data_IF_952090655570
#
_entry.id   IF_952090655570
#
_cell.length_a   1.000
_cell.length_b   1.000
_cell.length_c   1.000
_cell.angle_alpha   90.00
_cell.angle_beta   90.00
_cell.angle_gamma   90.00
#
_symmetry.space_group_name_H-M   'P 1'
#
loop_
_entity.id
_entity.type
_entity.pdbx_description
1 polymer ?
#
# COMPACT_ATOMS: atom_id res chain seq x y z
N UNK A 1 5.87 56.23 11.39
CA UNK A 1 5.20 55.72 12.50
C UNK A 1 5.17 54.37 12.60
N UNK A 2 5.77 52.74 12.06
CA UNK A 2 5.54 51.92 12.12
C UNK A 2 4.61 50.96 13.34
N UNK A 3 3.47 50.51 13.23
CA UNK A 3 3.17 49.57 14.13
C UNK A 3 2.50 48.01 12.77
N UNK A 4 3.31 47.01 13.44
CA UNK A 4 3.19 45.79 12.87
C UNK A 4 1.79 44.96 13.54
N UNK A 5 1.00 44.76 11.90
CA UNK A 5 -0.49 43.83 12.63
C UNK A 5 -0.44 42.54 11.79
N UNK A 6 0.60 41.60 12.49
CA UNK A 6 0.56 40.48 11.84
C UNK A 6 -1.34 39.55 12.10
N UNK A 7 -2.07 40.04 10.99
CA UNK A 7 -3.25 38.87 10.77
C UNK A 7 -2.72 37.66 10.91
N UNK A 8 -2.43 36.82 12.43
CA UNK A 8 -2.26 35.18 12.54
C UNK A 8 -3.88 34.98 11.60
N UNK A 9 -3.61 34.86 9.94
CA UNK A 9 -4.69 34.02 9.04
C UNK A 9 -5.03 32.27 10.36
N UNK A 10 -6.07 32.34 11.11
CA UNK A 10 -6.35 30.90 11.42
C UNK A 10 -6.39 30.04 10.26
N UNK A 11 -5.85 29.33 10.08
CA UNK A 11 -6.47 28.14 9.24
C UNK A 11 -7.52 27.61 9.60
N UNK A 12 -8.61 27.90 9.40
CA UNK A 12 -9.59 26.78 9.12
C UNK A 12 -9.41 25.77 9.11
N UNK A 13 -9.86 24.67 9.79
CA UNK A 13 -9.61 23.45 9.84
C UNK A 13 -9.49 22.92 8.70
N UNK A 14 -8.67 22.09 8.26
CA UNK A 14 -8.72 21.57 6.46
C UNK A 14 -9.87 20.67 6.37
N UNK A 15 -10.74 20.94 5.18
CA UNK A 15 -12.14 20.68 5.04
C UNK A 15 -11.96 19.02 4.99
N UNK A 16 -12.78 18.51 6.06
CA UNK A 16 -12.92 17.07 6.42
C UNK A 16 -12.32 16.34 5.38
N UNK A 17 -11.12 15.90 5.60
CA UNK A 17 -10.61 15.04 4.11
C UNK A 17 -11.13 13.86 4.09
N UNK A 18 -11.99 13.55 3.36
CA UNK A 18 -13.49 12.66 3.43
C UNK A 18 -12.20 11.53 3.67
N UNK A 19 -12.82 10.50 4.22
CA UNK A 19 -12.25 9.44 4.63
C UNK A 19 -11.99 8.50 3.88
N UNK A 20 -12.74 8.93 2.43
CA UNK A 20 -11.89 8.01 1.08
C UNK A 20 -11.10 8.53 0.46
N UNK A 21 -10.66 9.65 0.55
CA UNK A 21 -9.54 10.58 -0.30
C UNK A 21 -8.01 9.99 0.97
N UNK A 22 -8.34 10.02 2.11
CA UNK A 22 -7.11 9.65 3.05
C UNK A 22 -7.31 8.04 3.06
N UNK A 23 -8.20 7.23 2.61
CA UNK A 23 -7.67 5.59 2.56
C UNK A 23 -7.52 5.81 1.34
N UNK A 24 -7.39 6.38 0.29
CA UNK A 24 -6.49 6.08 -1.38
C UNK A 24 -5.22 6.54 -0.60
N UNK A 25 -5.04 7.73 -0.13
CA UNK A 25 -3.46 8.03 -0.35
C UNK A 25 -2.47 7.03 1.06
N UNK A 26 -3.32 6.58 2.13
CA UNK A 26 -2.90 5.60 2.74
C UNK A 26 -2.48 4.31 1.83
N UNK A 27 -3.83 4.00 1.22
CA UNK A 27 -3.12 2.55 -0.26
C UNK A 27 -1.98 2.71 -1.01
N UNK A 28 -1.72 4.04 -1.96
CA UNK A 28 -1.05 4.39 -2.43
C UNK A 28 0.36 4.25 -2.13
N UNK A 29 0.17 4.87 -0.74
CA UNK A 29 1.37 4.82 0.00
C UNK A 29 2.40 3.63 0.11
N UNK A 30 1.42 2.76 1.00
CA UNK A 30 1.70 1.67 1.11
C UNK A 30 1.90 0.42 -0.36
N UNK A 31 1.87 0.86 -1.09
CA UNK A 31 2.14 -0.06 -2.61
C UNK A 31 3.49 0.53 -2.87
N UNK A 32 3.56 1.55 -2.45
CA UNK A 32 5.17 2.61 -2.80
C UNK A 32 6.15 2.03 -2.40
N UNK A 33 5.72 2.15 -1.13
CA UNK A 33 6.72 1.07 -0.07
C UNK A 33 6.95 -0.03 0.06
N UNK A 34 5.95 -0.84 -0.33
CA UNK A 34 6.46 -2.28 -0.74
C UNK A 34 6.94 -2.16 -1.87
N UNK A 35 6.72 -1.97 -3.59
CA UNK A 35 7.72 -2.07 -4.13
C UNK A 35 9.24 -1.57 -4.05
N UNK A 36 9.44 -0.79 -3.03
CA UNK A 36 10.75 0.33 -2.61
C UNK A 36 11.43 -0.86 -1.95
N UNK A 37 10.16 -1.54 -0.53
CA UNK A 37 11.09 -2.68 0.18
C UNK A 37 11.72 -3.82 -0.43
N UNK A 38 10.80 -4.43 -1.76
CA UNK A 38 11.35 -5.07 -3.01
C UNK A 38 12.43 -4.93 -3.27
N UNK A 39 12.77 -3.33 -3.72
CA UNK A 39 13.82 -3.30 -4.49
C UNK A 39 15.16 -3.48 -3.36
N UNK A 40 14.67 -2.47 -2.32
CA UNK A 40 16.15 -2.89 -1.24
C UNK A 40 16.41 -4.27 -0.96
N UNK A 41 15.38 -5.53 -1.37
CA UNK A 41 15.52 -6.98 -0.75
C UNK A 41 15.15 -6.74 0.52
N UNK A 42 14.14 -6.18 1.26
CA UNK A 42 13.53 -6.26 2.01
C UNK A 42 12.42 -6.76 2.18
N UNK A 43 12.20 -8.47 1.74
CA UNK A 43 11.15 -8.79 1.06
C UNK A 43 10.29 -8.96 2.40
N UNK A 44 10.53 -9.66 3.66
CA UNK A 44 9.73 -9.52 5.07
C UNK A 44 9.02 -8.46 5.48
N UNK A 45 9.20 -6.71 5.02
CA UNK A 45 8.83 -5.44 5.19
C UNK A 45 7.86 -5.42 3.87
N UNK A 46 8.18 -5.87 2.39
CA UNK A 46 6.95 -5.68 1.10
C UNK A 46 6.19 -6.69 1.53
N UNK A 47 5.92 -7.75 2.28
CA UNK A 47 5.10 -8.87 2.69
C UNK A 47 3.91 -8.08 3.38
N UNK A 48 4.87 -7.53 4.71
CA UNK A 48 3.63 -6.95 5.47
C UNK A 48 3.54 -5.49 4.46
N UNK A 49 3.45 -4.89 4.02
CA UNK A 49 3.25 -4.14 3.46
C UNK A 49 2.10 -4.32 2.32
N UNK A 50 2.64 -5.15 1.85
CA UNK A 50 1.46 -5.53 0.49
C UNK A 50 0.29 -6.09 0.97
N UNK A 51 0.56 -7.03 2.60
CA UNK A 51 -0.94 -7.32 3.46
C UNK A 51 -1.87 -6.56 3.86
N UNK A 52 -0.73 -5.24 4.59
CA UNK A 52 -1.91 -3.85 4.75
C UNK A 52 -2.61 -3.56 3.65
N UNK A 53 -1.77 -3.24 2.27
CA UNK A 53 -2.49 -2.48 0.91
C UNK A 53 -3.98 -3.86 0.55
N UNK A 54 -3.90 -4.77 0.50
CA UNK A 54 -4.85 -5.95 0.56
C UNK A 54 -5.76 -5.35 1.47
N UNK A 55 -5.62 -5.24 2.92
CA UNK A 55 -7.12 -4.59 3.56
C UNK A 55 -7.74 -3.61 2.35
N UNK A 56 -7.21 -2.57 2.18
CA UNK A 56 -7.89 -1.50 1.14
C UNK A 56 -8.48 -2.10 0.03
N UNK A 57 -7.65 -2.97 -1.54
CA UNK A 57 -8.15 -3.70 -2.00
C UNK A 57 -8.36 -5.24 -1.81
N UNK A 58 -9.10 -5.97 -1.11
CA UNK A 58 -8.59 -7.54 -1.20
C UNK A 58 -9.25 -8.45 -2.78
N UNK A 59 -9.45 -7.43 -3.44
CA UNK A 59 -9.31 -8.10 -4.96
C UNK A 59 -8.14 -7.83 -6.15
N UNK A 60 -7.27 -7.29 -5.38
CA UNK A 60 -6.03 -6.95 -6.29
C UNK A 60 -5.26 -8.34 -6.65
N UNK A 61 -5.44 -8.79 -7.51
CA UNK A 61 -5.28 -10.11 -8.08
C UNK A 61 -2.81 -9.28 -8.38
N UNK A 62 -2.78 -8.10 -8.49
CA UNK A 62 -1.43 -7.56 -8.45
C UNK A 62 -0.91 -7.81 -7.41
N UNK A 63 -1.50 -7.86 -6.28
CA UNK A 63 -0.51 -7.46 -4.81
C UNK A 63 -0.58 -8.90 -4.47
N UNK A 64 -1.35 -9.60 -4.54
CA UNK A 64 -1.16 -11.25 -4.36
C UNK A 64 0.03 -11.58 -5.11
N UNK A 65 0.06 -11.13 -6.65
CA UNK A 65 1.43 -12.08 -7.12
C UNK A 65 2.65 -11.18 -6.69
N UNK A 66 2.54 -10.28 -6.08
CA UNK A 66 3.73 -9.23 -5.98
C UNK A 66 4.33 -9.80 -4.61
N UNK A 67 3.18 -10.49 -3.47
CA UNK A 67 3.11 -10.74 -2.16
C UNK A 67 3.68 -12.33 -2.12
N UNK A 68 3.17 -13.21 -3.42
CA UNK A 68 3.72 -14.32 -3.48
C UNK A 68 4.97 -14.46 -4.07
N UNK A 69 5.74 -13.47 -4.68
CA UNK A 69 7.33 -13.59 -5.49
C UNK A 69 7.96 -13.27 -4.23
N UNK A 70 7.73 -12.04 -2.96
CA UNK A 70 8.14 -11.96 -2.25
C UNK A 70 8.25 -12.88 -1.23
N UNK A 71 7.28 -13.68 -0.98
CA UNK A 71 7.06 -14.95 0.38
C UNK A 71 8.09 -15.70 -0.46
N UNK A 72 8.47 -16.40 -2.45
CA UNK A 72 9.41 -16.92 -2.67
C UNK A 72 10.72 -16.39 -1.65
N UNK A 73 11.23 -15.25 -2.10
CA UNK A 73 12.31 -14.82 -1.89
C UNK A 73 13.01 -14.84 -0.38
N UNK A 74 11.83 -14.96 0.56
CA UNK A 74 11.95 -15.65 2.10
C UNK A 74 11.95 -16.92 2.03
N UNK A 75 12.08 -17.70 1.21
CA UNK A 75 11.89 -19.24 1.36
C UNK A 75 10.03 -19.84 2.09
N UNK A 76 8.98 -18.76 2.25
CA UNK A 76 7.87 -19.45 2.67
C UNK A 76 6.74 -19.76 1.14
N UNK A 77 7.28 -21.11 1.00
CA UNK A 77 6.70 -21.35 -0.34
C UNK A 77 5.13 -21.78 -0.39
N UNK A 78 4.44 -22.52 0.93
CA UNK A 78 2.91 -22.33 1.39
C UNK A 78 2.19 -21.33 0.71
N UNK A 79 3.10 -20.10 1.54
CA UNK A 79 1.81 -18.57 1.70
C UNK A 79 2.23 -17.92 0.21
N UNK A 80 3.53 -18.43 -0.62
CA UNK A 80 3.60 -17.57 -2.14
C UNK A 80 2.38 -18.64 -3.02
N UNK A 81 2.17 -19.81 -2.61
CA UNK A 81 1.40 -20.37 -3.90
C UNK A 81 -0.15 -20.25 -3.23
N UNK A 82 -0.36 -20.22 -1.89
CA UNK A 82 -1.64 -19.74 -1.76
C UNK A 82 -2.14 -17.87 -2.44
N UNK A 83 -0.81 -17.23 -2.21
CA UNK A 83 -1.21 -16.05 -2.91
C UNK A 83 -1.51 -15.97 -4.43
N UNK A 84 -0.35 -16.75 -4.72
CA UNK A 84 -0.25 -17.47 -6.64
C UNK A 84 -2.22 -18.15 -6.63
N UNK A 85 -2.93 -18.67 -6.28
CA UNK A 85 -3.76 -19.55 -6.38
C UNK A 85 -5.13 -18.41 -6.07
N UNK A 86 -4.80 -17.32 -6.00
CA UNK A 86 -5.85 -16.49 -5.42
C UNK A 86 -5.58 -15.31 -6.23
N UNK A 87 -4.55 -15.18 -6.83
CA UNK A 87 -4.14 -14.15 -8.02
C UNK A 87 -5.25 -14.64 -9.54
N UNK A 88 -4.68 -15.70 -9.36
CA UNK A 88 -5.63 -16.26 -11.12
C UNK A 88 -6.91 -16.97 -10.45
N UNK A 89 -7.21 -16.85 -9.35
CA UNK A 89 -9.02 -16.97 -8.93
C UNK A 89 -9.27 -15.87 -9.29
N UNK A 90 -8.64 -14.99 -9.13
CA UNK A 90 -9.22 -13.21 -9.15
C UNK A 90 -9.40 -12.92 -10.97
N UNK A 91 -8.23 -13.34 -11.33
CA UNK A 91 -8.04 -12.84 -12.68
C UNK A 91 -7.29 -14.01 -13.30
N UNK A 92 -7.88 -14.82 -14.02
CA UNK A 92 -7.65 -16.34 -14.80
C UNK A 92 -7.12 -16.31 -15.82
N UNK A 93 -6.84 -14.87 -16.40
CA UNK A 93 -5.62 -14.68 -17.32
C UNK A 93 -4.20 -13.77 -17.24
N UNK A 94 -4.27 -13.92 -15.62
CA UNK A 94 -2.91 -13.63 -15.05
C UNK A 94 -2.17 -14.57 -14.82
N UNK A 95 -1.18 -14.33 -16.35
CA UNK A 95 0.15 -15.38 -16.07
C UNK A 95 0.42 -16.30 -14.88
#
# INVERSE_FOLDING_TARGET
FIYLSSEVKVLDPPPPQSSSSLSRSQFVERVRHSNQACQQGDFSLAIQLYSEALTFHPHNYILYSNRSAAYIRVGRYSPALNDAIKAGLINPKWP
#
